data_IF_565331148451
#
_entry.id   IF_565331148451
#
_cell.length_a   1.000
_cell.length_b   1.000
_cell.length_c   1.000
_cell.angle_alpha   90.00
_cell.angle_beta   90.00
_cell.angle_gamma   90.00
#
_symmetry.space_group_name_H-M   'P 1'
#
loop_
_entity.id
_entity.type
_entity.pdbx_description
1 polymer ?
#
# COMPACT_ATOMS: atom_id res chain seq x y z
N UNK A 1 -22.81 22.96 -32.51
CA UNK A 1 -23.90 23.25 -31.58
C UNK A 1 -24.32 21.61 -32.20
N UNK A 2 -24.07 20.48 -32.21
CA UNK A 2 -24.59 19.12 -31.79
C UNK A 2 -23.45 18.47 -31.00
N UNK A 3 -22.86 18.49 -29.97
CA UNK A 3 -21.99 17.61 -29.21
C UNK A 3 -23.12 17.48 -27.68
N UNK A 4 -24.14 17.79 -27.78
CA UNK A 4 -24.92 17.65 -26.60
C UNK A 4 -25.89 16.95 -26.36
N UNK A 5 -26.29 15.74 -27.40
CA UNK A 5 -27.28 14.71 -27.56
C UNK A 5 -26.96 13.23 -27.28
N UNK A 6 -25.46 12.78 -27.03
CA UNK A 6 -25.12 11.48 -26.77
C UNK A 6 -25.42 10.82 -25.30
N UNK A 7 -26.20 9.76 -25.47
CA UNK A 7 -26.71 9.49 -24.59
C UNK A 7 -25.75 8.75 -23.33
N UNK A 8 -24.56 8.05 -23.82
CA UNK A 8 -23.44 7.93 -22.83
C UNK A 8 -22.82 8.77 -21.83
N UNK A 9 -22.77 10.13 -21.95
CA UNK A 9 -22.61 11.18 -21.71
C UNK A 9 -23.43 11.80 -20.52
N UNK A 10 -24.96 11.98 -21.19
CA UNK A 10 -25.54 11.91 -19.80
C UNK A 10 -26.06 10.83 -18.99
N UNK A 11 -25.62 9.75 -19.44
CA UNK A 11 -25.58 8.64 -18.14
C UNK A 11 -24.34 8.28 -17.17
N UNK A 12 -23.01 9.06 -17.85
CA UNK A 12 -22.05 9.45 -17.41
C UNK A 12 -22.07 10.72 -16.10
N UNK A 13 -22.75 11.65 -16.60
CA UNK A 13 -22.85 12.71 -15.78
C UNK A 13 -23.71 12.66 -14.48
N UNK A 14 -25.25 11.92 -14.95
CA UNK A 14 -26.09 11.52 -13.75
C UNK A 14 -24.80 10.21 -12.90
N UNK A 15 -24.63 9.30 -13.13
CA UNK A 15 -23.58 8.14 -12.37
C UNK A 15 -22.48 8.86 -11.38
N UNK A 16 -21.84 10.52 -11.87
CA UNK A 16 -21.06 10.85 -11.46
C UNK A 16 -21.70 11.90 -10.44
N UNK A 17 -22.85 12.41 -10.70
CA UNK A 17 -23.65 13.48 -9.56
C UNK A 17 -24.02 12.45 -8.50
N UNK A 18 -24.54 11.24 -8.95
CA UNK A 18 -25.06 10.07 -7.78
C UNK A 18 -23.53 9.54 -7.42
N UNK A 19 -23.27 9.58 -7.69
CA UNK A 19 -21.29 9.11 -6.84
C UNK A 19 -21.19 10.51 -5.74
N UNK A 20 -21.24 11.93 -6.04
CA UNK A 20 -20.88 12.77 -5.24
C UNK A 20 -22.10 12.82 -4.31
N UNK A 21 -23.13 12.62 -4.35
CA UNK A 21 -24.05 12.34 -3.69
C UNK A 21 -24.23 11.43 -2.44
N UNK A 22 -23.60 10.34 -2.86
CA UNK A 22 -23.57 8.99 -1.78
C UNK A 22 -22.25 9.74 -0.99
N UNK A 23 -20.91 10.00 -1.52
CA UNK A 23 -20.29 10.70 -0.73
C UNK A 23 -20.54 12.10 0.24
N UNK A 24 -21.24 12.59 -0.21
CA UNK A 24 -21.91 13.64 0.42
C UNK A 24 -22.55 13.06 1.66
N UNK A 25 -23.51 12.38 1.31
CA UNK A 25 -24.08 11.68 2.57
C UNK A 25 -23.85 10.79 3.53
N UNK A 26 -22.45 10.15 3.35
CA UNK A 26 -21.53 9.28 4.23
C UNK A 26 -20.69 9.90 5.56
N UNK A 27 -20.62 11.67 4.67
CA UNK A 27 -19.66 12.65 5.44
C UNK A 27 -20.91 13.80 6.02
N UNK A 28 -22.40 13.39 6.14
CA UNK A 28 -23.12 14.14 7.06
C UNK A 28 -23.76 13.58 8.03
N UNK A 29 -23.99 11.90 8.50
CA UNK A 29 -23.70 11.53 9.51
C UNK A 29 -23.67 11.78 10.50
N UNK A 30 -24.51 12.09 11.45
CA UNK A 30 -24.37 13.07 13.03
C UNK A 30 -24.31 11.64 13.83
N UNK A 31 -24.13 11.15 14.47
CA UNK A 31 -23.92 10.32 15.85
C UNK A 31 -25.34 9.60 15.88
N UNK A 32 -25.14 8.59 16.08
CA UNK A 32 -26.51 7.82 16.11
C UNK A 32 -27.51 8.01 17.49
N UNK A 33 -28.49 8.82 17.03
CA UNK A 33 -29.79 9.17 18.14
C UNK A 33 -30.91 8.19 17.24
N UNK A 34 -31.23 7.22 18.37
CA UNK A 34 -32.29 6.12 18.12
C UNK A 34 -33.39 6.56 16.93
N UNK A 35 -33.46 5.29 15.97
CA UNK A 35 -34.40 5.19 14.98
C UNK A 35 -35.03 3.96 14.79
N UNK A 36 -36.80 3.87 15.10
CA UNK A 36 -37.22 2.53 15.07
C UNK A 36 -36.62 1.17 14.38
N UNK A 37 -37.36 0.11 15.17
CA UNK A 37 -37.20 -1.33 14.75
C UNK A 37 -37.70 -1.63 13.45
N UNK A 38 -37.86 -2.16 13.04
CA UNK A 38 -37.98 -3.14 11.70
C UNK A 38 -37.44 -3.47 10.53
N UNK A 39 -37.40 -5.12 10.43
CA UNK A 39 -36.70 -6.28 9.38
C UNK A 39 -35.56 -5.54 8.72
N UNK A 40 -34.38 -4.41 8.70
CA UNK A 40 -33.41 -4.27 8.55
C UNK A 40 -32.18 -4.33 9.14
N UNK A 41 -32.25 -4.51 10.45
CA UNK A 41 -31.48 -4.52 11.31
C UNK A 41 -30.04 -5.44 10.72
N UNK A 42 -30.09 -6.19 10.61
CA UNK A 42 -28.86 -7.50 10.40
C UNK A 42 -28.11 -6.62 9.11
N UNK A 43 -28.38 -5.91 8.08
CA UNK A 43 -27.37 -5.28 6.78
C UNK A 43 -27.38 -4.47 7.02
N UNK A 44 -28.01 -3.37 8.37
CA UNK A 44 -27.07 -2.21 8.87
C UNK A 44 -26.26 -2.67 9.80
N UNK A 45 -26.77 -3.82 10.72
CA UNK A 45 -25.43 -4.42 11.39
C UNK A 45 -24.13 -5.24 11.24
N UNK A 46 -24.17 -5.55 9.76
CA UNK A 46 -23.39 -6.21 8.77
C UNK A 46 -22.76 -4.99 8.03
N UNK A 47 -22.73 -3.83 7.64
CA UNK A 47 -22.42 -2.88 6.91
C UNK A 47 -21.63 -2.25 8.09
N UNK A 48 -21.91 -1.57 9.26
CA UNK A 48 -21.44 -1.18 10.54
C UNK A 48 -20.13 -1.64 11.02
N UNK A 49 -20.05 -3.52 11.33
CA UNK A 49 -19.19 -4.32 10.98
C UNK A 49 -18.27 -3.84 10.50
N UNK A 50 -18.32 -4.20 8.93
CA UNK A 50 -17.73 -3.86 8.05
C UNK A 50 -17.08 -2.67 7.85
N UNK A 51 -17.60 -1.71 8.50
CA UNK A 51 -16.83 -0.52 8.51
C UNK A 51 -15.58 -0.02 9.48
N UNK A 52 -16.02 -0.92 10.27
CA UNK A 52 -15.25 -0.47 11.43
C UNK A 52 -13.60 -1.57 11.26
N UNK A 53 -14.11 -1.98 10.63
CA UNK A 53 -12.79 -3.00 9.98
C UNK A 53 -11.68 -2.57 9.16
N UNK A 54 -12.09 -0.88 8.53
CA UNK A 54 -11.26 -0.37 7.31
C UNK A 54 -10.68 0.43 8.42
N UNK A 55 -9.51 0.98 7.75
CA UNK A 55 -8.82 2.08 8.35
C UNK A 55 -9.55 3.97 8.29
N UNK A 56 -9.52 3.81 6.75
CA UNK A 56 -10.48 4.60 6.46
C UNK A 56 -11.27 4.78 5.30
N UNK A 57 -12.46 5.15 4.39
CA UNK A 57 -12.91 4.83 3.26
C UNK A 57 -12.34 6.08 2.30
N UNK A 58 -11.48 7.08 3.25
CA UNK A 58 -10.89 8.32 1.99
C UNK A 58 -9.52 7.66 1.69
N UNK A 59 -8.85 6.59 2.44
CA UNK A 59 -7.28 6.65 2.02
C UNK A 59 -7.25 5.04 1.19
N UNK A 60 -8.55 4.26 0.68
CA UNK A 60 -8.47 3.17 0.49
C UNK A 60 -8.81 3.47 -0.96
N UNK A 61 -7.99 2.98 -2.14
CA UNK A 61 -7.86 3.27 -3.35
C UNK A 61 -9.32 2.42 -3.91
N UNK A 62 -10.01 3.07 -5.22
CA UNK A 62 -11.40 2.24 -5.62
C UNK A 62 -11.40 0.63 -5.78
N UNK A 63 -9.97 0.26 -6.09
CA UNK A 63 -10.50 -1.25 -6.29
C UNK A 63 -9.94 -2.02 -4.89
N UNK A 64 -9.67 -1.25 -3.60
CA UNK A 64 -9.72 -2.31 -2.63
C UNK A 64 -10.78 -1.88 -1.86
N UNK A 65 -11.47 -0.36 -2.13
CA UNK A 65 -12.62 -0.09 -1.15
C UNK A 65 -13.76 -1.36 -1.76
N UNK A 66 -14.12 -1.24 -3.03
CA UNK A 66 -14.79 -2.25 -3.63
C UNK A 66 -14.40 -3.23 -4.00
N UNK A 67 -13.46 -4.05 -3.91
CA UNK A 67 -13.26 -5.28 -4.73
C UNK A 67 -12.35 -6.43 -3.43
N UNK A 68 -11.46 -5.58 -3.13
CA UNK A 68 -10.11 -6.23 -2.14
C UNK A 68 -10.70 -6.46 -0.45
N UNK A 69 -11.20 -5.32 -0.34
CA UNK A 69 -11.91 -5.00 1.46
C UNK A 69 -13.21 -6.40 1.69
N UNK A 70 -13.96 -6.01 0.50
CA UNK A 70 -15.14 -6.72 0.98
C UNK A 70 -14.85 -8.53 1.17
N UNK A 71 -14.25 -8.93 0.07
CA UNK A 71 -13.76 -10.16 0.00
C UNK A 71 -13.10 -10.53 0.99
N UNK A 72 -11.51 -9.65 1.72
CA UNK A 72 -11.04 -9.75 2.91
C UNK A 72 -12.03 -9.95 4.43
N UNK A 73 -13.03 -9.33 4.31
CA UNK A 73 -14.06 -9.12 5.15
C UNK A 73 -14.33 -10.58 5.72
N UNK A 74 -15.21 -11.19 4.30
CA UNK A 74 -15.71 -12.28 3.95
C UNK A 74 -14.96 -13.42 4.52
N UNK A 75 -13.30 -13.61 4.36
CA UNK A 75 -12.25 -14.41 4.74
C UNK A 75 -11.84 -14.17 5.83
N UNK A 76 -11.62 -12.73 6.77
CA UNK A 76 -11.69 -13.07 8.23
C UNK A 76 -12.99 -12.88 9.01
N UNK A 77 -14.10 -13.23 8.65
CA UNK A 77 -15.38 -13.57 9.16
C UNK A 77 -15.25 -15.05 9.15
N UNK A 78 -14.45 -15.60 8.48
CA UNK A 78 -14.50 -17.21 7.93
C UNK A 78 -13.23 -17.96 9.16
N UNK A 79 -12.64 -17.29 9.07
CA UNK A 79 -10.98 -17.34 9.60
C UNK A 79 -11.42 -17.39 11.49
N UNK A 80 -12.61 -16.05 11.60
CA UNK A 80 -12.87 -15.93 12.99
C UNK A 80 -13.72 -16.98 14.14
N UNK A 81 -14.67 -17.67 12.39
CA UNK A 81 -15.25 -18.81 12.90
C UNK A 81 -14.27 -19.70 13.60
N UNK A 82 -13.02 -20.11 12.89
CA UNK A 82 -12.47 -21.43 13.41
C UNK A 82 -11.22 -21.15 14.67
N UNK A 83 -11.42 -19.88 14.88
CA UNK A 83 -10.71 -18.93 15.91
C UNK A 83 -9.27 -19.02 15.68
N UNK A 84 -9.03 -18.65 14.37
CA UNK A 84 -7.42 -18.51 13.54
C UNK A 84 -7.07 -17.51 14.02
N UNK A 85 -5.74 -17.29 14.27
CA UNK A 85 -5.24 -16.22 15.10
C UNK A 85 -4.46 -15.56 14.21
N UNK A 86 -4.63 -14.08 13.62
CA UNK A 86 -4.08 -13.23 12.76
C UNK A 86 -2.47 -13.28 12.17
N UNK A 87 -1.57 -13.53 13.04
CA UNK A 87 -0.79 -14.02 12.33
C UNK A 87 -0.57 -15.71 11.50
N UNK A 88 -1.60 -16.37 11.88
CA UNK A 88 -1.37 -17.65 11.14
C UNK A 88 -1.78 -17.12 9.51
N UNK A 89 -2.58 -16.33 9.77
CA UNK A 89 -3.19 -16.11 8.03
C UNK A 89 -2.11 -14.95 7.19
N UNK A 90 -1.15 -14.31 7.88
CA UNK A 90 0.15 -13.35 7.71
C UNK A 90 1.00 -14.43 7.15
N UNK A 91 1.65 -15.72 7.93
CA UNK A 91 2.34 -16.84 7.99
C UNK A 91 2.27 -17.30 6.16
N UNK A 92 0.59 -17.70 6.18
CA UNK A 92 0.10 -18.63 4.90
C UNK A 92 -0.04 -17.38 4.09
N UNK A 93 0.32 -16.20 3.94
CA UNK A 93 0.19 -15.47 2.78
C UNK A 93 1.70 -15.36 2.70
N UNK A 94 2.62 -15.03 3.44
CA UNK A 94 4.32 -15.51 3.14
C UNK A 94 4.46 -16.41 2.29
N UNK A 95 3.72 -17.69 2.88
CA UNK A 95 4.26 -19.12 2.18
C UNK A 95 2.96 -18.79 0.57
N UNK A 96 2.36 -18.57 0.06
CA UNK A 96 1.70 -18.28 -0.92
C UNK A 96 2.67 -17.47 -1.89
N UNK A 97 3.14 -16.46 -1.11
CA UNK A 97 3.49 -15.14 -2.01
C UNK A 97 5.41 -15.90 -2.62
N UNK A 98 5.76 -16.38 -1.73
CA UNK A 98 7.35 -17.48 -1.74
C UNK A 98 6.95 -18.07 -2.64
N UNK A 99 5.41 -19.25 -2.50
CA UNK A 99 5.20 -20.21 -3.66
C UNK A 99 4.83 -19.56 -5.12
N UNK A 100 4.42 -18.43 -5.79
CA UNK A 100 4.25 -17.48 -6.40
C UNK A 100 5.48 -17.26 -7.45
N UNK A 101 6.51 -17.40 -6.29
CA UNK A 101 8.22 -16.62 -7.33
C UNK A 101 9.11 -18.00 -8.18
N UNK A 102 8.39 -19.08 -7.76
CA UNK A 102 8.79 -20.15 -8.65
C UNK A 102 8.03 -20.77 -9.79
N UNK A 103 6.74 -20.08 -9.37
CA UNK A 103 6.15 -20.61 -10.99
C UNK A 103 6.48 -18.93 -12.02
N UNK A 104 6.67 -17.85 -10.83
CA UNK A 104 7.34 -16.94 -11.91
C UNK A 104 8.33 -17.25 -12.80
N UNK A 105 9.15 -17.67 -12.17
CA UNK A 105 10.76 -18.64 -12.71
C UNK A 105 11.01 -19.40 -14.16
N UNK A 106 9.33 -19.87 -14.10
CA UNK A 106 8.95 -21.30 -15.54
C UNK A 106 7.92 -20.35 -16.10
N UNK A 107 7.70 -18.79 -16.16
CA UNK A 107 6.25 -18.13 -16.60
C UNK A 107 6.62 -17.85 -18.10
N UNK A 108 8.30 -18.20 -18.88
CA UNK A 108 7.87 -18.22 -20.03
C UNK A 108 7.41 -18.83 -21.24
N UNK A 109 6.47 -17.79 -21.94
CA UNK A 109 5.73 -18.04 -22.68
C UNK A 109 6.44 -18.41 -24.09
N UNK A 110 7.16 -17.71 -24.36
CA UNK A 110 8.21 -17.66 -25.77
C UNK A 110 8.85 -19.41 -25.61
N UNK A 111 9.69 -19.35 -24.72
CA UNK A 111 10.21 -20.64 -24.74
C UNK A 111 9.43 -22.26 -24.01
N UNK A 112 8.46 -21.87 -23.46
CA UNK A 112 7.69 -23.19 -22.45
C UNK A 112 6.19 -22.96 -23.47
N UNK A 113 5.84 -22.32 -24.21
CA UNK A 113 4.77 -22.09 -24.58
C UNK A 113 3.60 -22.08 -23.78
N UNK A 114 2.47 -23.25 -24.15
CA UNK A 114 1.65 -22.82 -22.86
C UNK A 114 1.62 -23.49 -21.40
N UNK A 115 2.86 -23.91 -21.27
CA UNK A 115 3.17 -24.37 -20.16
C UNK A 115 3.53 -23.10 -19.31
N UNK A 116 4.54 -22.61 -19.85
CA UNK A 116 4.78 -20.99 -19.35
C UNK A 116 3.85 -20.02 -19.34
N UNK A 117 2.90 -20.01 -20.03
CA UNK A 117 1.79 -19.29 -19.64
C UNK A 117 0.97 -19.21 -18.38
N UNK A 118 0.78 -21.11 -18.35
CA UNK A 118 0.38 -21.80 -17.64
C UNK A 118 0.81 -20.96 -16.08
N UNK A 119 1.99 -21.49 -16.33
CA UNK A 119 2.92 -20.57 -14.78
C UNK A 119 2.72 -19.31 -14.50
N UNK A 120 2.49 -18.52 -15.38
CA UNK A 120 2.41 -16.91 -15.57
C UNK A 120 0.96 -17.10 -14.46
N UNK A 121 0.21 -17.65 -14.96
CA UNK A 121 -1.15 -17.36 -14.14
C UNK A 121 -1.17 -18.09 -12.78
N UNK A 122 -0.82 -19.03 -12.95
CA UNK A 122 -0.97 -19.76 -11.46
C UNK A 122 -0.02 -18.67 -10.82
N UNK A 123 1.24 -18.30 -10.48
CA UNK A 123 2.24 -17.13 -10.27
C UNK A 123 1.53 -16.44 -9.53
N UNK A 124 0.79 -15.63 -10.73
CA UNK A 124 -0.30 -14.22 -10.42
C UNK A 124 -1.29 -14.76 -9.81
N UNK A 125 -2.31 -15.91 -9.45
CA UNK A 125 -2.98 -16.43 -8.64
C UNK A 125 -2.57 -16.23 -7.34
N UNK A 126 -1.65 -16.73 -7.28
CA UNK A 126 -0.72 -17.24 -6.12
C UNK A 126 -0.57 -16.23 -4.72
N UNK A 127 -0.17 -15.24 -5.76
CA UNK A 127 0.65 -14.03 -5.27
C UNK A 127 -0.95 -12.88 -5.08
N UNK A 128 -2.49 -12.61 -6.11
CA UNK A 128 -3.36 -12.18 -5.48
C UNK A 128 -4.03 -13.28 -3.94
N UNK A 129 -3.66 -13.89 -4.02
CA UNK A 129 -3.95 -14.97 -2.77
C UNK A 129 -3.47 -14.30 -1.46
N UNK A 130 -2.08 -14.23 -1.97
CA UNK A 130 -1.08 -13.65 -0.61
C UNK A 130 -1.81 -12.31 -0.13
N UNK A 131 -1.79 -11.58 -1.42
CA UNK A 131 -2.23 -9.72 -0.76
C UNK A 131 -3.58 -10.29 -0.15
N UNK A 132 -4.89 -11.04 -0.61
CA UNK A 132 -6.04 -10.89 0.01
C UNK A 132 -5.99 -11.64 1.31
N UNK A 133 -4.71 -12.59 1.80
CA UNK A 133 -4.75 -12.88 2.95
C UNK A 133 -3.82 -11.68 3.93
N UNK A 134 -3.16 -11.13 3.72
CA UNK A 134 -2.41 -10.23 3.83
C UNK A 134 -3.26 -8.95 4.42
N UNK A 135 -4.03 -9.04 3.47
CA UNK A 135 -5.07 -7.76 4.13
C UNK A 135 -6.59 -8.42 5.12
N UNK A 136 -6.58 -9.42 4.77
CA UNK A 136 -7.20 -10.13 5.50
C UNK A 136 -6.95 -10.54 7.38
N UNK A 137 -5.23 -10.65 7.55
CA UNK A 137 -4.85 -10.45 8.51
C UNK A 137 -5.74 -8.74 9.27
N UNK A 138 -4.80 -8.25 8.87
CA UNK A 138 -5.44 -7.01 9.59
C UNK A 138 -6.65 -6.61 9.93
N UNK A 139 -7.62 -6.95 9.13
CA UNK A 139 -9.03 -7.16 9.61
C UNK A 139 -9.56 -7.82 10.15
N UNK A 140 -8.72 -9.05 10.42
CA UNK A 140 -9.38 -10.35 11.51
C UNK A 140 -8.52 -9.67 12.60
N UNK A 141 -7.71 -8.90 12.74
CA UNK A 141 -6.98 -8.47 14.42
C UNK A 141 -8.11 -7.61 14.55
N UNK A 142 -8.28 -6.43 13.37
CA UNK A 142 -9.64 -5.30 14.36
C UNK A 142 -10.85 -5.97 14.30
N UNK A 143 -11.06 -7.20 13.89
CA UNK A 143 -12.64 -7.86 14.23
C UNK A 143 -12.28 -8.62 15.53
N UNK A 144 -11.58 -9.00 15.36
CA UNK A 144 -11.29 -10.10 17.23
C UNK A 144 -10.88 -9.16 18.15
N UNK A 145 -10.07 -8.17 17.67
CA UNK A 145 -9.36 -7.46 19.03
C UNK A 145 -7.87 -8.19 19.24
N UNK A 146 -7.71 -8.98 18.70
CA UNK A 146 -6.69 -9.87 18.53
C UNK A 146 -4.97 -9.20 17.61
N UNK A 147 -4.69 -7.75 18.42
CA UNK A 147 -3.70 -6.75 18.23
C UNK A 147 -2.75 -7.65 18.87
N UNK A 148 -1.39 -8.13 18.04
CA UNK A 148 0.13 -8.09 18.99
C UNK A 148 1.29 -7.54 18.26
N UNK A 149 1.88 -7.18 19.24
CA UNK A 149 3.12 -6.59 18.28
C UNK A 149 4.14 -7.43 17.58
N UNK A 150 3.88 -8.89 17.71
CA UNK A 150 4.40 -10.15 16.42
C UNK A 150 3.52 -9.70 15.18
N UNK A 151 2.74 -9.67 15.57
CA UNK A 151 1.64 -9.42 14.63
C UNK A 151 1.96 -7.91 13.38
N UNK A 152 2.39 -7.01 13.82
CA UNK A 152 3.00 -5.78 13.20
C UNK A 152 4.40 -6.09 12.58
N UNK A 153 5.19 -6.69 13.33
CA UNK A 153 6.32 -7.20 12.94
C UNK A 153 6.05 -7.93 11.55
N UNK A 154 5.46 -9.14 11.70
CA UNK A 154 4.73 -10.22 10.49
C UNK A 154 4.24 -9.40 9.14
N UNK A 155 3.42 -8.54 9.32
CA UNK A 155 2.79 -7.78 8.48
C UNK A 155 3.76 -6.40 7.73
N UNK A 156 4.85 -5.73 8.36
CA UNK A 156 5.39 -4.95 8.05
C UNK A 156 6.51 -5.96 7.23
N UNK A 157 7.38 -7.45 7.68
CA UNK A 157 8.00 -7.75 6.79
C UNK A 157 7.02 -8.70 5.74
N UNK A 158 6.17 -8.94 5.95
CA UNK A 158 4.97 -10.20 4.51
C UNK A 158 5.73 -9.59 3.17
N UNK A 159 5.54 -8.28 2.75
CA UNK A 159 6.09 -7.67 1.56
C UNK A 159 7.26 -8.15 0.98
N UNK A 160 8.42 -7.67 2.40
CA UNK A 160 9.76 -8.71 1.29
C UNK A 160 9.76 -9.65 1.07
N UNK A 161 9.48 -10.68 1.94
CA UNK A 161 9.56 -12.28 1.96
C UNK A 161 8.87 -12.53 0.54
N UNK A 162 7.91 -11.90 0.23
CA UNK A 162 7.34 -12.20 -1.14
C UNK A 162 8.45 -11.74 -2.61
N UNK A 163 8.26 -10.17 -2.03
CA UNK A 163 9.07 -9.98 -3.65
C UNK A 163 10.39 -9.92 -3.44
N UNK A 164 11.39 -9.92 -2.61
CA UNK A 164 12.76 -10.91 -2.71
C UNK A 164 12.57 -12.18 -3.63
N UNK A 165 12.19 -12.91 -3.11
CA UNK A 165 12.22 -14.19 -4.36
C UNK A 165 11.39 -14.10 -5.44
N UNK A 166 10.48 -13.27 -5.52
CA UNK A 166 9.72 -13.11 -6.78
C UNK A 166 10.98 -12.78 -7.34
N UNK A 167 11.83 -11.18 -6.82
CA UNK A 167 12.81 -10.65 -8.39
C UNK A 167 14.06 -11.28 -8.56
N UNK A 168 14.31 -11.90 -7.40
CA UNK A 168 15.45 -12.70 -7.46
C UNK A 168 15.19 -14.28 -8.77
N UNK A 169 14.10 -14.86 -8.81
CA UNK A 169 13.37 -15.48 -9.47
C UNK A 169 13.37 -15.15 -11.04
N UNK A 170 12.29 -13.33 -11.20
CA UNK A 170 12.71 -12.64 -12.36
C UNK A 170 14.45 -12.53 -13.08
N UNK A 171 15.23 -12.60 -12.23
CA UNK A 171 16.37 -12.63 -12.57
C UNK A 171 16.64 -14.30 -13.39
N UNK A 172 16.55 -14.84 -12.51
CA UNK A 172 16.85 -16.45 -12.67
C UNK A 172 16.13 -16.56 -14.25
N UNK A 173 15.29 -16.25 -14.37
CA UNK A 173 14.14 -16.49 -15.79
C UNK A 173 14.80 -15.56 -17.06
N UNK A 174 15.20 -14.17 -16.61
CA UNK A 174 16.12 -13.26 -17.45
C UNK A 174 17.44 -14.40 -17.82
N UNK A 175 18.17 -14.75 -16.60
CA UNK A 175 19.50 -15.58 -17.23
C UNK A 175 18.99 -16.73 -18.09
N UNK A 176 17.94 -17.60 -17.67
CA UNK A 176 18.01 -18.46 -18.72
C UNK A 176 17.10 -18.06 -20.13
N UNK A 177 16.60 -17.14 -20.48
CA UNK A 177 15.51 -16.63 -21.28
C UNK A 177 15.76 -15.19 -21.26
N UNK A 178 16.52 -14.67 -22.29
CA UNK A 178 16.96 -12.93 -22.44
C UNK A 178 17.21 -12.81 -23.74
N UNK A 179 16.21 -13.37 -25.00
CA UNK A 179 16.94 -13.56 -26.34
C UNK A 179 15.87 -12.31 -26.85
N UNK A 180 14.82 -12.03 -26.24
CA UNK A 180 13.64 -11.02 -26.75
C UNK A 180 14.56 -9.81 -26.21
N UNK A 181 14.88 -9.26 -24.92
CA UNK A 181 15.47 -8.18 -24.71
C UNK A 181 16.86 -8.03 -25.50
N UNK A 182 17.39 -9.46 -25.07
CA UNK A 182 19.02 -8.90 -26.71
C UNK A 182 18.79 -8.83 -27.95
N UNK A 183 17.30 -8.89 -28.53
CA UNK A 183 17.02 -8.94 -29.92
C UNK A 183 16.42 -7.57 -29.87
N UNK A 184 15.78 -6.74 -28.80
CA UNK A 184 15.80 -5.55 -29.20
C UNK A 184 16.71 -4.54 -28.82
N UNK A 185 17.79 -5.21 -27.91
CA UNK A 185 19.32 -4.19 -27.61
C UNK A 185 20.39 -4.67 -28.93
N UNK A 186 20.00 -4.91 -29.76
CA UNK A 186 21.21 -5.68 -30.73
C UNK A 186 22.66 -6.56 -30.04
N UNK A 187 22.19 -6.87 -28.64
CA UNK A 187 23.21 -7.79 -27.89
C UNK A 187 23.38 -8.99 -28.89
N UNK A 188 24.39 -9.60 -29.02
CA UNK A 188 24.92 -10.91 -29.07
C UNK A 188 25.15 -12.00 -28.12
N UNK A 189 24.19 -13.05 -28.58
CA UNK A 189 24.12 -14.17 -27.66
C UNK A 189 25.07 -14.54 -27.43
N UNK A 190 25.90 -14.52 -26.50
CA UNK A 190 27.33 -14.98 -25.99
C UNK A 190 27.53 -15.53 -24.69
N UNK A 191 27.81 -16.45 -23.99
CA UNK A 191 27.72 -16.68 -22.20
C UNK A 191 28.78 -15.20 -21.78
N UNK A 192 29.54 -14.33 -22.04
CA UNK A 192 30.01 -13.35 -21.40
C UNK A 192 28.71 -12.17 -21.64
N UNK A 193 27.93 -11.99 -22.64
CA UNK A 193 27.14 -10.38 -22.51
C UNK A 193 25.54 -11.43 -21.54
N UNK A 194 25.39 -12.89 -21.59
CA UNK A 194 24.57 -13.13 -20.53
C UNK A 194 24.98 -12.91 -19.51
N UNK A 195 26.15 -12.96 -19.13
CA UNK A 195 26.63 -13.30 -17.66
C UNK A 195 26.38 -11.14 -16.97
N UNK A 196 26.94 -10.82 -18.21
CA UNK A 196 26.87 -9.03 -17.80
C UNK A 196 25.89 -8.81 -18.05
N UNK A 197 24.61 -9.45 -18.89
CA UNK A 197 23.42 -8.46 -18.58
C UNK A 197 22.67 -8.95 -17.62
N UNK A 198 23.17 -10.05 -16.41
CA UNK A 198 21.81 -10.94 -15.87
C UNK A 198 22.41 -10.10 -14.73
N UNK A 199 24.17 -9.50 -14.18
CA UNK A 199 24.34 -8.41 -13.00
C UNK A 199 23.82 -7.24 -13.37
N UNK A 200 23.36 -6.68 -14.50
CA UNK A 200 23.26 -5.32 -14.68
C UNK A 200 21.30 -5.67 -13.97
N UNK A 201 20.68 -6.62 -15.07
CA UNK A 201 19.48 -7.24 -14.44
C UNK A 201 19.08 -7.24 -12.68
N UNK A 202 20.15 -7.78 -12.39
CA UNK A 202 20.24 -7.77 -10.57
C UNK A 202 20.24 -6.84 -10.13
N UNK A 203 21.22 -5.84 -10.63
CA UNK A 203 21.48 -4.38 -9.97
C UNK A 203 20.17 -3.60 -9.90
N UNK A 204 19.46 -3.59 -11.52
CA UNK A 204 18.48 -3.12 -11.40
C UNK A 204 17.34 -3.58 -10.31
N UNK A 205 16.54 -5.19 -10.56
CA UNK A 205 15.93 -5.40 -9.57
C UNK A 205 16.01 -4.92 -8.27
N UNK A 206 17.33 -5.06 -7.78
CA UNK A 206 17.38 -4.57 -6.13
C UNK A 206 17.72 -3.07 -5.96
N UNK A 207 17.69 -2.28 -7.28
CA UNK A 207 17.25 -0.82 -7.20
C UNK A 207 16.06 -1.00 -7.11
N UNK A 208 15.18 -1.56 -8.25
CA UNK A 208 13.66 -1.60 -8.14
C UNK A 208 12.93 -1.90 -6.67
N UNK A 209 13.51 -3.26 -6.38
CA UNK A 209 12.89 -3.54 -5.00
C UNK A 209 13.64 -2.64 -3.60
N UNK A 210 14.33 -2.44 -3.37
CA UNK A 210 14.95 -1.43 -2.48
C UNK A 210 15.26 -0.03 -2.29
N UNK A 211 15.33 0.74 -3.58
CA UNK A 211 15.27 2.25 -3.70
C UNK A 211 13.90 2.53 -4.25
N UNK A 212 13.46 1.99 -5.07
CA UNK A 212 12.03 2.11 -5.95
C UNK A 212 11.29 1.65 -4.59
N UNK A 213 10.37 0.51 -4.98
CA UNK A 213 9.04 -0.05 -4.20
C UNK A 213 8.88 0.22 -2.82
N UNK A 214 10.54 0.04 -2.07
CA UNK A 214 10.30 0.12 -0.67
C UNK A 214 10.45 1.58 -0.17
N UNK A 215 11.02 2.76 -0.77
CA UNK A 215 10.60 4.13 -0.36
C UNK A 215 9.27 5.00 -1.10
N UNK A 216 8.88 3.94 -2.42
CA UNK A 216 7.63 4.42 -2.75
C UNK A 216 6.39 4.20 -1.88
N UNK A 217 6.28 2.79 -1.19
CA UNK A 217 5.55 2.28 -0.33
C UNK A 217 5.61 3.06 1.19
N UNK A 218 6.86 3.17 1.99
CA UNK A 218 6.81 3.68 2.58
C UNK A 218 6.72 5.46 2.90
N UNK A 219 6.56 6.04 1.62
CA UNK A 219 6.30 7.45 1.84
C UNK A 219 4.63 7.30 1.50
N UNK A 220 3.94 6.98 0.69
CA UNK A 220 2.35 6.14 0.61
C UNK A 220 1.91 6.27 1.87
N UNK A 221 2.85 5.45 2.83
CA UNK A 221 1.84 5.02 3.96
C UNK A 221 2.03 5.97 5.03
N UNK A 222 3.15 6.79 5.01
CA UNK A 222 3.40 7.90 5.76
C UNK A 222 2.58 8.95 5.39
N UNK A 223 2.22 9.58 4.58
CA UNK A 223 0.78 9.82 3.93
C UNK A 223 -0.64 9.41 4.16
N UNK A 224 -0.58 8.63 4.26
CA UNK A 224 -1.89 8.10 4.31
C UNK A 224 -2.13 8.34 6.27
N UNK A 225 -0.64 8.28 7.24
CA UNK A 225 -0.80 7.80 8.34
C UNK A 225 -1.13 9.66 8.71
N UNK A 226 -0.53 10.55 8.12
CA UNK A 226 -0.67 11.89 7.96
C UNK A 226 -2.25 12.49 7.99
N UNK A 227 -2.66 11.75 6.35
CA UNK A 227 -4.17 12.42 6.74
C UNK A 227 -4.89 12.11 8.03
N UNK A 228 -4.65 10.65 8.43
CA UNK A 228 -5.85 10.19 9.68
C UNK A 228 -5.40 10.90 10.23
N UNK A 229 -4.08 11.33 10.43
CA UNK A 229 -3.66 12.65 11.98
C UNK A 229 -4.85 13.50 11.93
N UNK A 230 -4.74 13.88 10.85
CA UNK A 230 -5.81 15.32 10.49
C UNK A 230 -6.92 15.30 10.62
N UNK A 231 -7.51 13.87 9.95
CA UNK A 231 -8.68 13.50 10.29
C UNK A 231 -9.59 13.08 11.59
N UNK A 232 -8.67 12.27 12.43
CA UNK A 232 -8.90 10.92 13.07
C UNK A 232 -8.64 11.58 14.80
N UNK A 233 -7.49 12.21 14.66
CA UNK A 233 -6.62 12.75 15.61
C UNK A 233 -5.63 11.13 15.66
N UNK A 234 -4.68 11.64 17.06
CA UNK A 234 -3.93 10.47 17.74
C UNK A 234 -4.29 8.86 17.52
N UNK A 235 -5.56 8.92 18.15
CA UNK A 235 -6.45 8.15 18.48
C UNK A 235 -6.39 7.14 17.31
N UNK A 236 -6.77 7.35 16.25
CA UNK A 236 -6.95 6.97 14.52
C UNK A 236 -6.39 7.00 13.81
N UNK A 237 -4.58 7.28 14.27
CA UNK A 237 -3.72 7.22 13.37
C UNK A 237 -2.69 6.80 13.78
N UNK A 238 -1.30 6.10 12.91
CA UNK A 238 -0.60 5.64 13.96
C UNK A 238 0.71 6.50 13.12
N UNK A 239 0.38 7.71 12.90
CA UNK A 239 1.70 8.83 12.78
C UNK A 239 2.29 9.29 13.92
N UNK A 240 3.83 8.21 13.91
CA UNK A 240 4.37 8.31 14.78
C UNK A 240 5.86 9.52 14.58
N UNK A 241 6.94 9.33 15.35
CA UNK A 241 7.83 9.79 14.64
C UNK A 241 9.48 9.18 15.50
N UNK A 242 10.19 9.24 14.65
CA UNK A 242 11.67 8.60 15.26
C UNK A 242 12.18 8.97 17.16
N UNK A 243 11.72 9.89 17.40
CA UNK A 243 12.13 10.04 18.66
C UNK A 243 11.63 9.52 19.27
N UNK A 244 10.27 9.62 19.36
CA UNK A 244 9.34 8.64 20.14
C UNK A 244 9.53 6.86 19.93
N UNK A 245 10.43 6.56 18.96
CA UNK A 245 10.11 5.18 18.67
C UNK A 245 12.00 4.76 19.24
N UNK A 246 12.78 6.07 19.53
CA UNK A 246 14.24 5.69 19.68
C UNK A 246 13.76 5.15 21.38
N UNK A 247 13.05 6.52 21.85
CA UNK A 247 12.82 6.53 23.41
C UNK A 247 12.19 4.88 23.65
N UNK A 248 11.23 4.48 22.97
CA UNK A 248 10.36 3.11 22.87
C UNK A 248 11.79 2.06 23.10
N UNK A 249 12.65 2.45 22.21
CA UNK A 249 14.10 1.14 22.21
C UNK A 249 14.78 1.52 23.61
N UNK A 250 15.07 2.17 23.45
CA UNK A 250 15.97 2.57 24.94
C UNK A 250 15.21 1.97 26.33
N UNK A 251 13.62 2.13 25.92
CA UNK A 251 13.05 1.81 27.83
C UNK A 251 12.81 0.12 27.58
N UNK A 252 13.11 -0.85 26.37
CA UNK A 252 13.10 -1.63 26.19
C UNK A 252 13.98 -2.63 26.84
N UNK A 253 13.18 -3.91 27.86
CA UNK A 253 14.35 -4.76 28.45
C UNK A 253 15.02 -5.39 27.68
N UNK A 254 16.06 -5.53 29.02
CA UNK A 254 17.72 -5.87 28.59
C UNK A 254 17.52 -7.55 27.65
N UNK A 255 16.84 -8.11 28.63
CA UNK A 255 16.46 -9.54 28.21
C UNK A 255 15.22 -9.15 26.91
N UNK A 256 14.64 -8.52 26.60
CA UNK A 256 13.72 -8.78 25.43
C UNK A 256 14.49 -9.53 24.03
N UNK A 257 13.62 -9.91 23.31
CA UNK A 257 13.58 -11.13 22.24
C UNK A 257 14.22 -10.07 21.54
N UNK A 258 15.69 -10.76 20.65
CA UNK A 258 16.59 -10.42 19.42
C UNK A 258 15.36 -9.70 18.25
N UNK A 259 14.06 -10.57 18.21
CA UNK A 259 13.69 -10.41 17.12
C UNK A 259 12.69 -9.01 17.03
N UNK A 260 12.06 -9.03 18.63
CA UNK A 260 11.73 -7.90 18.97
C UNK A 260 12.57 -6.32 18.96
N UNK A 261 13.95 -6.31 19.25
CA UNK A 261 14.99 -4.91 19.59
C UNK A 261 15.36 -5.13 17.93
N UNK A 262 15.51 -5.41 17.08
CA UNK A 262 16.34 -5.80 15.25
C UNK A 262 15.07 -5.38 14.69
N UNK A 263 13.38 -5.38 15.17
CA UNK A 263 12.54 -4.86 14.74
C UNK A 263 12.34 -3.40 14.96
N UNK A 264 11.84 -2.83 16.43
CA UNK A 264 12.26 -2.05 16.32
C UNK A 264 13.38 -0.74 16.18
N UNK A 265 14.41 -1.75 15.98
CA UNK A 265 15.75 -0.71 15.29
C UNK A 265 15.00 -0.11 14.26
N UNK A 266 14.65 -0.92 13.07
CA UNK A 266 14.10 -1.11 11.77
C UNK A 266 13.61 -0.32 11.68
N UNK A 267 12.14 -0.13 12.46
CA UNK A 267 10.90 0.81 12.61
C UNK A 267 11.48 2.39 12.73
N UNK A 268 12.19 2.63 13.55
CA UNK A 268 13.20 3.69 14.26
C UNK A 268 13.51 4.28 12.41
N UNK A 269 14.32 3.44 12.08
CA UNK A 269 15.08 3.75 10.72
C UNK A 269 13.89 4.02 9.28
N UNK A 270 13.34 3.53 9.26
CA UNK A 270 11.91 3.33 8.94
C UNK A 270 11.24 4.79 8.75
N UNK A 271 10.95 5.11 10.13
CA UNK A 271 10.36 6.07 10.28
C UNK A 271 11.35 7.65 10.11
N UNK A 272 12.56 7.65 10.63
CA UNK A 272 13.57 8.48 9.91
C UNK A 272 14.13 8.66 8.48
N UNK A 273 13.93 7.66 7.93
CA UNK A 273 13.49 7.70 6.59
C UNK A 273 12.19 8.86 6.07
N UNK A 274 11.40 8.16 6.89
CA UNK A 274 9.85 9.11 6.44
C UNK A 274 10.23 10.50 6.87
N UNK A 275 10.68 10.89 7.53
CA UNK A 275 11.02 12.59 8.20
C UNK A 275 12.00 12.98 7.07
N UNK A 276 12.69 12.47 6.83
CA UNK A 276 14.28 13.21 6.27
C UNK A 276 13.51 13.47 4.54
N UNK A 277 12.29 12.93 4.26
CA UNK A 277 11.84 13.03 2.71
C UNK A 277 10.57 14.01 2.51
N UNK A 278 10.45 14.48 3.87
CA UNK A 278 9.35 14.94 4.18
C UNK A 278 9.61 16.53 5.30
N UNK A 279 10.32 17.03 4.93
CA UNK A 279 10.62 18.70 5.90
C UNK A 279 9.65 19.35 6.05
N UNK A 280 8.93 19.87 5.04
CA UNK A 280 7.59 20.84 5.61
C UNK A 280 6.63 20.37 6.27
N UNK A 281 6.47 18.53 5.77
CA UNK A 281 5.47 18.33 7.10
C UNK A 281 5.87 18.41 8.56
N UNK A 282 7.53 17.85 8.66
CA UNK A 282 7.78 17.93 9.93
C UNK A 282 7.46 19.43 10.83
N UNK A 283 8.15 19.93 9.80
CA UNK A 283 8.20 21.90 10.52
C UNK A 283 6.69 21.81 10.80
N UNK A 284 5.72 21.59 9.73
CA UNK A 284 4.30 22.19 10.11
C UNK A 284 4.03 21.26 11.27
N UNK A 285 3.66 20.06 11.45
CA UNK A 285 4.05 19.04 12.87
C UNK A 285 4.67 19.38 14.26
N UNK A 286 5.57 20.09 13.66
CA UNK A 286 6.12 21.34 15.11
C UNK A 286 6.07 22.38 15.77
N UNK A 287 5.32 23.25 14.98
CA UNK A 287 4.70 24.41 15.13
C UNK A 287 3.10 24.00 15.46
N UNK A 288 2.71 23.14 14.96
CA UNK A 288 1.24 22.71 15.96
C UNK A 288 1.52 22.04 17.07
N UNK A 289 2.51 21.36 17.63
CA UNK A 289 2.84 20.76 18.32
C UNK A 289 3.29 21.53 19.52
N UNK A 290 4.06 23.11 19.45
CA UNK A 290 4.56 23.80 20.12
C UNK A 290 3.09 24.74 20.31
N UNK A 291 2.46 24.78 19.56
CA UNK A 291 0.99 26.15 19.78
C UNK A 291 -0.04 25.74 20.09
N UNK A 292 -0.32 23.99 20.06
CA UNK A 292 -1.29 23.54 20.71
C UNK A 292 -1.31 22.11 21.10
N UNK A 293 -1.01 22.03 22.74
CA UNK A 293 -0.78 20.88 23.34
C UNK A 293 -1.36 19.51 22.96
N UNK A 294 -2.82 19.76 22.27
CA UNK A 294 -2.92 18.38 22.15
C UNK A 294 -3.60 18.21 20.33
N UNK A 295 -3.30 17.11 19.31
CA UNK A 295 -4.06 16.96 18.18
C UNK A 295 -5.57 17.68 18.53
N UNK A 296 -6.36 17.66 18.92
CA UNK A 296 -7.58 17.85 19.10
C UNK A 296 -7.58 19.52 19.18
N UNK A 297 -7.10 19.88 19.89
CA UNK A 297 -7.04 21.43 20.25
C UNK A 297 -6.53 22.49 18.55
N UNK A 298 -5.97 21.66 17.68
CA UNK A 298 -5.77 22.13 16.67
C UNK A 298 -6.79 22.44 15.75
N UNK A 299 -7.52 24.15 15.21
CA UNK A 299 -8.44 24.99 14.74
C UNK A 299 -8.76 24.05 13.51
N UNK A 300 -10.52 24.25 13.11
CA UNK A 300 -10.86 23.43 12.46
C UNK A 300 -10.37 23.67 11.37
N UNK A 301 -9.71 25.18 10.82
CA UNK A 301 -9.63 25.32 9.90
C UNK A 301 -8.05 25.31 9.13
N UNK A 302 -7.51 24.72 10.49
CA UNK A 302 -6.30 24.71 9.93
C UNK A 302 -6.08 22.60 9.59
N UNK A 303 -7.21 21.76 10.38
CA UNK A 303 -7.59 20.50 9.97
C UNK A 303 -8.06 20.26 8.54
N UNK A 304 -8.80 21.68 8.24
CA UNK A 304 -9.64 21.39 7.35
C UNK A 304 -9.08 21.37 5.72
N UNK A 305 -8.23 22.47 5.71
CA UNK A 305 -7.03 23.14 4.92
C UNK A 305 -5.75 21.97 4.34
N UNK A 306 -6.15 21.37 5.40
CA UNK A 306 -4.63 20.22 5.37
C UNK A 306 -5.28 18.97 4.97
N UNK A 307 -6.26 18.35 5.36
CA UNK A 307 -7.63 17.44 4.42
C UNK A 307 -8.06 17.87 3.40
N UNK A 308 -8.27 18.88 2.88
CA UNK A 308 -8.63 19.06 1.27
C UNK A 308 -7.60 19.12 0.83
N UNK A 309 -6.57 19.46 0.86
CA UNK A 309 -5.21 19.31 0.14
C UNK A 309 -4.90 17.75 0.11
N UNK A 310 -4.51 17.15 1.02
CA UNK A 310 -4.33 15.52 1.65
C UNK A 310 -5.03 14.80 0.99
N UNK A 311 -6.33 14.99 1.03
CA UNK A 311 -7.76 14.35 0.33
C UNK A 311 -7.66 14.24 -1.61
N UNK A 312 -7.35 15.06 -2.01
CA UNK A 312 -6.55 15.95 -3.44
C UNK A 312 -5.77 15.00 -4.12
N UNK A 313 -4.66 14.53 -3.18
CA UNK A 313 -3.13 13.75 -3.15
C UNK A 313 -3.67 12.38 -2.97
N UNK A 314 -4.66 11.67 -1.92
CA UNK A 314 -5.07 10.53 -2.05
C UNK A 314 -5.07 9.52 -3.17
N UNK A 315 -5.53 10.17 -4.03
CA UNK A 315 -5.89 9.28 -5.57
C UNK A 315 -4.39 8.85 -5.84
N UNK A 316 -3.22 9.90 -6.25
CA UNK A 316 -1.86 9.92 -6.72
C UNK A 316 -1.55 8.77 -6.05
N UNK A 317 -1.53 9.18 -4.50
CA UNK A 317 -0.48 8.24 -3.21
C UNK A 317 -1.05 7.01 -3.44
N UNK A 318 -2.57 6.33 -3.70
CA UNK A 318 -3.01 5.14 -4.43
C UNK A 318 -2.10 4.77 -5.29
N UNK A 319 -1.85 5.03 -6.42
CA UNK A 319 -0.96 4.43 -7.11
C UNK A 319 0.39 3.96 -6.86
N UNK A 320 0.77 4.62 -5.68
CA UNK A 320 1.88 4.15 -5.36
C UNK A 320 2.05 2.78 -4.40
N UNK A 321 0.72 2.27 -3.95
CA UNK A 321 0.74 0.87 -3.62
C UNK A 321 0.51 -0.47 -4.23
N UNK A 322 0.26 -1.23 -3.40
CA UNK A 322 0.36 -2.78 -4.45
C UNK A 322 -0.29 -2.96 -5.30
N UNK A 323 -1.99 -2.53 -5.53
CA UNK A 323 -2.81 -2.84 -6.84
C UNK A 323 -2.42 -2.02 -8.11
N UNK A 324 -1.59 -1.17 -8.38
CA UNK A 324 -1.46 -0.63 -9.46
C UNK A 324 0.26 -0.97 -10.08
N UNK A 325 0.90 -1.08 -9.28
CA UNK A 325 2.26 -1.46 -9.42
C UNK A 325 2.16 -3.29 -9.39
N UNK A 326 1.31 -4.29 -9.23
CA UNK A 326 0.68 -5.62 -9.44
C UNK A 326 0.29 -5.82 -10.83
N UNK A 327 -0.33 -4.97 -11.32
CA UNK A 327 -1.21 -4.84 -12.33
C UNK A 327 0.11 -4.60 -13.58
N UNK A 328 0.59 -3.51 -13.75
CA UNK A 328 1.71 -3.37 -14.54
C UNK A 328 3.19 -4.83 -14.38
N UNK A 329 3.18 -5.46 -13.46
CA UNK A 329 4.22 -6.49 -13.07
C UNK A 329 3.56 -8.04 -13.68
N UNK A 330 2.20 -8.13 -13.37
CA UNK A 330 1.43 -8.83 -13.49
C UNK A 330 1.78 -8.76 -15.69
N UNK A 331 1.19 -7.60 -15.83
CA UNK A 331 1.16 -7.56 -17.87
C UNK A 331 2.55 -7.63 -18.27
N UNK A 332 3.21 -7.32 -17.71
CA UNK A 332 4.92 -7.14 -18.08
C UNK A 332 5.47 -8.67 -17.89
N UNK A 333 5.47 -9.80 -16.88
CA UNK A 333 5.48 -11.02 -16.59
C UNK A 333 4.58 -12.24 -18.19
N UNK A 334 3.07 -11.48 -18.11
CA UNK A 334 2.69 -12.15 -19.57
C UNK A 334 2.78 -11.75 -20.85
N UNK A 335 3.74 -10.61 -21.15
CA UNK A 335 4.22 -10.21 -22.05
C UNK A 335 5.53 -11.02 -22.43
N UNK A 336 6.24 -11.62 -21.46
CA UNK A 336 7.67 -12.17 -21.50
C UNK A 336 8.30 -11.31 -21.30
N UNK A 337 8.29 -10.19 -20.29
CA UNK A 337 9.40 -8.92 -20.38
C UNK A 337 9.51 -8.62 -19.13
N UNK A 338 9.73 -9.49 -17.77
CA UNK A 338 9.47 -9.12 -16.49
C UNK A 338 10.76 -7.82 -16.01
N UNK A 339 11.47 -7.79 -17.12
CA UNK A 339 12.57 -6.78 -17.07
C UNK A 339 12.29 -5.16 -17.00
N UNK A 340 10.92 -5.50 -17.47
CA UNK A 340 10.69 -3.72 -17.98
C UNK A 340 9.82 -3.48 -16.78
N UNK A 341 9.56 -4.02 -15.69
CA UNK A 341 8.88 -3.92 -14.63
C UNK A 341 9.54 -3.26 -13.86
N UNK A 342 11.18 -3.88 -13.71
CA UNK A 342 11.71 -3.24 -13.01
C UNK A 342 12.33 -2.03 -13.50
N UNK A 343 12.85 -1.85 -14.69
CA UNK A 343 12.55 0.17 -15.45
C UNK A 343 11.59 0.86 -15.07
N UNK A 344 10.41 0.11 -14.83
CA UNK A 344 8.55 0.87 -14.61
C UNK A 344 9.00 1.51 -13.27
N UNK A 345 9.28 0.30 -12.35
CA UNK A 345 9.55 0.44 -10.86
C UNK A 345 10.61 1.70 -10.38
N UNK A 346 11.43 1.53 -10.97
CA UNK A 346 12.83 2.56 -11.11
C UNK A 346 12.69 3.95 -11.43
N UNK A 347 11.71 4.04 -12.70
CA UNK A 347 11.32 5.22 -13.36
C UNK A 347 10.15 5.99 -12.94
N UNK A 348 9.40 5.33 -13.83
CA UNK A 348 7.79 5.67 -13.89
C UNK A 348 7.51 5.96 -12.12
N UNK A 349 7.58 5.29 -11.08
CA UNK A 349 7.32 4.76 -10.09
C UNK A 349 7.81 6.20 -9.03
N UNK A 350 8.64 6.16 -9.57
CA UNK A 350 10.02 7.71 -9.07
C UNK A 350 9.47 8.38 -9.02
N UNK A 351 9.26 9.09 -10.43
CA UNK A 351 8.67 10.26 -11.04
C UNK A 351 7.32 10.27 -10.34
N UNK A 352 6.29 9.55 -10.33
CA UNK A 352 5.01 9.57 -9.54
C UNK A 352 5.33 9.78 -8.02
N UNK A 353 6.12 8.91 -7.16
CA UNK A 353 6.16 9.45 -5.73
C UNK A 353 7.41 10.76 -5.78
N UNK A 354 8.00 11.52 -6.66
CA UNK A 354 8.83 12.50 -6.46
C UNK A 354 7.74 14.34 -6.81
N UNK A 355 6.72 13.31 -7.87
CA UNK A 355 6.04 14.30 -7.86
C UNK A 355 4.73 14.48 -6.48
N UNK A 356 3.80 13.30 -5.98
CA UNK A 356 3.37 13.23 -4.89
C UNK A 356 4.12 13.98 -3.77
N UNK A 357 5.30 13.91 -3.37
CA UNK A 357 5.88 13.94 -2.69
C UNK A 357 5.79 15.83 -2.70
N UNK A 358 6.33 16.06 -3.57
CA UNK A 358 6.72 17.91 -3.90
C UNK A 358 5.15 18.65 -3.84
N UNK A 359 3.72 17.79 -4.59
CA UNK A 359 2.92 18.79 -4.06
C UNK A 359 2.68 18.72 -2.38
N UNK A 360 2.77 17.58 -1.96
CA UNK A 360 2.69 16.98 -0.10
C UNK A 360 3.06 18.13 0.40
N UNK A 361 4.58 18.50 0.23
CA UNK A 361 5.47 19.43 0.86
C UNK A 361 5.23 20.49 0.40
N UNK A 362 4.72 21.20 -0.59
CA UNK A 362 4.30 22.56 -0.75
C UNK A 362 3.23 22.78 -0.38
N UNK A 363 2.05 22.43 -0.06
CA UNK A 363 1.08 22.95 0.68
C UNK A 363 1.36 22.92 2.72
N UNK A 364 1.94 21.43 2.70
CA UNK A 364 2.49 21.86 3.47
C UNK A 364 3.37 23.16 4.65
N UNK A 365 3.86 23.04 3.36
CA UNK A 365 5.15 24.69 3.58
C UNK A 365 4.12 26.03 3.59
N UNK A 366 3.16 25.70 2.77
CA UNK A 366 2.18 27.45 3.01
C UNK A 366 1.22 27.02 4.03
N UNK A 367 0.99 25.71 4.31
CA UNK A 367 0.25 25.77 5.94
C UNK A 367 0.85 26.59 7.13
N UNK A 368 2.41 25.80 7.05
CA UNK A 368 3.20 26.14 8.13
C UNK A 368 3.76 27.49 8.13
N UNK A 369 3.91 28.16 6.83
CA UNK A 369 4.04 29.50 6.94
C UNK A 369 3.21 30.45 7.62
N UNK A 370 1.86 30.18 7.18
CA UNK A 370 0.74 30.83 8.04
C UNK A 370 0.26 30.73 8.97
N UNK A 371 0.96 29.69 9.73
CA UNK A 371 1.16 29.30 11.47
C UNK A 371 2.22 30.13 12.36
N UNK A 372 3.21 30.13 11.19
CA UNK A 372 4.58 30.77 11.73
C UNK A 372 4.60 31.91 12.27
N UNK A 373 3.99 33.06 11.41
CA UNK A 373 3.58 34.27 10.62
C UNK A 373 2.43 34.85 12.27
#
# INVERSE_FOLDING_TARGET
MIINSCPIIKKNKLLMKMRIFDKKKLLLQPHPKQREKGADQNQETMNEKYYQTLKSAETEDWLDFHVVRPICYYLAVFFARFDIHPNTVTILSMFFGVGSSFFFAHGCFHYEGTTGLVCNIVAIVLLIIADLLDCTDGQLARMTGKKSRMGRILDGIAGFVWFVPIYAMLVYRFYCHHDIEFGWLGIANTPTNTIIATLVVLALGAIAGFAGMGAQSRLADYYIQAHLFFLKNEEGSEFDNSVRQQEIYDQMPKDAPLVEKVFQKSYIDYTRKQEQVTPQLQRLVTLLRQKYPSATDIPADIREEFHRHSLALMKWNGLLTFNFRSAFFFLFCLLDVPVVHFLFEAIAMTILKWYVNHRHESFCKAIADKIGD
#
